data_IF_083826534202
#
_entry.id   IF_083826534202
#
_cell.length_a   1.000
_cell.length_b   1.000
_cell.length_c   1.000
_cell.angle_alpha   90.00
_cell.angle_beta   90.00
_cell.angle_gamma   90.00
#
_symmetry.space_group_name_H-M   'P 1'
#
loop_
_entity.id
_entity.type
_entity.pdbx_description
1 polymer ?
#
# COMPACT_ATOMS: atom_id res chain seq x y z
N UNK A 1 14.07 -36.08 -46.03
CA UNK A 1 13.27 -35.34 -45.40
C UNK A 1 13.67 -34.56 -44.37
N UNK A 2 14.09 -33.84 -43.78
CA UNK A 2 14.72 -33.17 -42.49
C UNK A 2 13.92 -32.23 -42.18
N UNK A 3 12.94 -32.90 -41.08
CA UNK A 3 11.55 -32.29 -40.16
C UNK A 3 12.60 -30.84 -39.26
N UNK A 4 12.57 -29.82 -39.52
CA UNK A 4 13.00 -28.60 -38.92
C UNK A 4 11.83 -28.23 -37.72
N UNK A 5 12.10 -28.41 -36.48
CA UNK A 5 11.02 -28.17 -35.80
C UNK A 5 11.52 -27.01 -35.13
N UNK A 6 11.19 -25.51 -35.52
CA UNK A 6 11.32 -24.84 -35.15
C UNK A 6 10.51 -24.33 -33.33
N UNK A 7 11.60 -24.41 -32.14
CA UNK A 7 11.39 -23.77 -30.97
C UNK A 7 11.27 -22.03 -30.77
N UNK A 8 9.52 -22.29 -30.60
CA UNK A 8 9.21 -21.01 -29.87
C UNK A 8 9.68 -20.38 -29.13
N UNK A 9 10.82 -20.17 -28.64
CA UNK A 9 11.27 -19.30 -27.47
C UNK A 9 10.64 -18.33 -27.08
N UNK A 10 9.48 -18.37 -26.26
CA UNK A 10 8.71 -17.07 -25.61
C UNK A 10 9.38 -16.37 -24.41
N UNK A 11 10.05 -15.50 -24.99
CA UNK A 11 10.73 -14.82 -24.14
C UNK A 11 9.84 -14.10 -23.12
N UNK A 12 9.84 -14.35 -22.04
CA UNK A 12 9.19 -13.60 -20.67
C UNK A 12 9.80 -12.24 -20.44
N UNK A 13 9.15 -11.33 -20.83
CA UNK A 13 9.53 -9.96 -20.22
C UNK A 13 9.38 -9.59 -18.73
N UNK A 14 10.11 -10.03 -17.97
CA UNK A 14 10.21 -9.44 -16.29
C UNK A 14 9.84 -7.55 -16.14
N UNK A 15 8.74 -7.16 -16.18
CA UNK A 15 8.51 -6.30 -16.09
C UNK A 15 8.75 -5.91 -14.69
N UNK A 16 9.85 -5.03 -14.79
CA UNK A 16 10.36 -4.04 -13.30
C UNK A 16 9.14 -3.85 -12.37
N UNK A 17 9.49 -4.55 -11.15
CA UNK A 17 8.47 -3.90 -10.22
C UNK A 17 9.41 -2.70 -10.15
N UNK A 18 8.59 -1.33 -9.98
CA UNK A 18 8.71 -0.20 -9.34
C UNK A 18 8.71 -0.07 -8.01
N UNK A 19 9.61 -0.34 -7.24
CA UNK A 19 9.25 -0.60 -5.82
C UNK A 19 9.17 0.95 -5.52
N UNK A 20 8.13 1.72 -5.18
CA UNK A 20 7.86 3.09 -4.39
C UNK A 20 9.17 2.90 -3.52
N UNK A 21 10.34 4.07 -3.19
CA UNK A 21 10.57 3.93 -2.10
C UNK A 21 10.09 4.30 -0.97
N UNK A 22 10.11 3.69 -0.05
CA UNK A 22 9.30 4.16 1.08
C UNK A 22 10.01 5.77 1.49
N UNK A 23 10.84 6.17 1.70
CA UNK A 23 11.52 7.33 2.40
C UNK A 23 11.29 8.67 1.23
N UNK A 24 10.87 8.05 -0.15
CA UNK A 24 10.35 9.27 -0.76
C UNK A 24 8.91 9.69 -0.41
N UNK A 25 8.16 9.04 -0.07
CA UNK A 25 6.92 8.76 0.32
C UNK A 25 6.75 9.39 1.47
N UNK A 26 7.45 9.47 2.30
CA UNK A 26 7.06 10.42 3.99
C UNK A 26 7.12 11.91 3.46
N UNK A 27 6.05 12.13 4.43
CA UNK A 27 5.71 13.96 4.07
C UNK A 27 4.53 14.08 2.61
N UNK A 28 4.20 13.62 2.26
CA UNK A 28 3.24 13.39 1.15
C UNK A 28 2.21 13.31 1.88
N UNK A 29 0.74 13.63 0.73
CA UNK A 29 -0.36 13.44 1.09
C UNK A 29 -0.72 12.19 0.88
N UNK A 30 -1.60 11.34 1.83
CA UNK A 30 -1.42 10.20 1.84
C UNK A 30 -2.26 9.38 0.45
N UNK A 31 -3.30 10.28 0.02
CA UNK A 31 -3.62 10.26 -1.34
C UNK A 31 -2.87 10.27 -1.95
N UNK A 32 -1.78 10.68 -2.29
CA UNK A 32 -0.61 10.79 -3.68
C UNK A 32 0.31 9.39 -3.12
N UNK A 33 0.80 9.29 -2.06
CA UNK A 33 1.49 7.95 -2.09
C UNK A 33 0.66 6.76 -1.96
N UNK A 34 -0.44 6.38 -1.58
CA UNK A 34 -1.31 5.57 -1.94
C UNK A 34 -1.85 5.26 -3.63
N UNK A 35 -1.69 6.46 -4.00
CA UNK A 35 -1.83 6.38 -6.02
C UNK A 35 -0.37 5.74 -6.37
N UNK A 36 0.74 6.42 -6.46
CA UNK A 36 1.81 5.78 -6.14
C UNK A 36 2.63 4.27 -5.54
N UNK A 37 2.08 3.86 -4.92
CA UNK A 37 2.34 2.78 -4.39
C UNK A 37 1.22 1.29 -5.16
N UNK A 38 -0.11 1.95 -5.88
CA UNK A 38 -0.77 1.06 -6.00
C UNK A 38 -0.32 1.01 -8.02
N UNK A 39 0.07 1.79 -8.19
CA UNK A 39 1.07 2.11 -9.66
C UNK A 39 1.96 1.25 -9.31
N UNK A 40 3.17 1.26 -8.53
CA UNK A 40 4.21 0.56 -7.93
C UNK A 40 3.80 -1.09 -7.98
N UNK A 41 2.70 -1.60 -8.20
CA UNK A 41 2.13 -2.67 -8.09
C UNK A 41 2.11 -3.77 -6.67
N UNK A 42 1.64 -2.59 -5.94
CA UNK A 42 1.17 -2.89 -4.42
C UNK A 42 -0.74 -2.66 -4.30
N UNK A 43 -1.16 -3.84 -3.49
CA UNK A 43 -2.49 -3.62 -3.30
C UNK A 43 -2.54 -2.79 -1.92
N UNK A 44 -3.79 -2.57 -2.14
CA UNK A 44 -4.23 -1.91 -0.87
C UNK A 44 -6.19 -2.81 -0.69
N UNK A 45 -5.62 -3.99 0.07
CA UNK A 45 -6.70 -5.04 0.38
C UNK A 45 -7.69 -4.35 1.53
N UNK A 46 -9.08 -4.27 1.48
CA UNK A 46 -9.62 -4.41 2.46
C UNK A 46 -9.31 -4.60 3.93
N UNK A 47 -9.00 -4.09 4.94
CA UNK A 47 -8.87 -4.51 6.36
C UNK A 47 -9.81 -5.66 6.51
N UNK A 48 -8.93 -6.63 7.45
CA UNK A 48 -9.62 -8.19 7.83
C UNK A 48 -10.29 -7.64 9.01
N UNK A 49 -10.09 -7.04 9.61
CA UNK A 49 -11.24 -6.41 10.41
C UNK A 49 -11.54 -4.56 10.08
N UNK A 50 -12.47 -4.29 11.35
CA UNK A 50 -12.81 -2.74 11.14
C UNK A 50 -12.42 -2.11 11.88
N UNK A 51 -11.98 -0.78 11.44
CA UNK A 51 -11.34 -0.15 11.81
C UNK A 51 -10.57 0.22 13.22
N UNK A 52 -11.72 -0.18 14.16
CA UNK A 52 -12.19 0.35 14.84
C UNK A 52 -12.26 1.54 15.77
N UNK A 53 -12.41 2.32 14.88
CA UNK A 53 -12.59 3.70 15.37
C UNK A 53 -13.59 4.82 14.95
N UNK A 54 -14.85 4.34 15.41
CA UNK A 54 -15.76 5.46 15.05
C UNK A 54 -15.95 6.66 14.99
N UNK A 55 -14.61 7.15 15.68
CA UNK A 55 -14.22 8.72 15.78
C UNK A 55 -14.00 8.68 14.29
N UNK A 56 -13.07 7.81 13.62
CA UNK A 56 -12.49 8.26 12.57
C UNK A 56 -13.41 7.30 11.09
N UNK A 57 -14.48 6.53 11.06
CA UNK A 57 -15.40 6.19 10.18
C UNK A 57 -14.85 7.03 8.61
N UNK A 58 -14.84 8.27 8.83
CA UNK A 58 -14.55 8.79 7.50
C UNK A 58 -13.58 8.25 6.84
N UNK A 59 -12.58 8.05 7.70
CA UNK A 59 -10.82 7.30 6.79
C UNK A 59 -11.62 6.40 6.60
N UNK A 60 -12.25 5.56 7.38
CA UNK A 60 -11.92 4.27 7.21
C UNK A 60 -12.80 3.43 6.15
N UNK A 61 -13.76 4.33 5.91
CA UNK A 61 -15.22 4.23 4.75
C UNK A 61 -14.14 5.06 3.65
N UNK A 62 -13.47 5.75 3.80
CA UNK A 62 -12.56 6.21 2.18
C UNK A 62 -11.97 5.18 1.57
N UNK A 63 -10.88 4.67 2.65
CA UNK A 63 -9.58 4.14 2.57
C UNK A 63 -9.97 2.33 3.03
N UNK A 64 -10.10 1.41 2.26
CA UNK A 64 -10.50 0.22 3.05
C UNK A 64 -9.40 -0.16 3.35
N UNK A 65 -8.08 0.35 3.38
CA UNK A 65 -7.20 -0.72 3.77
C UNK A 65 -6.44 -0.31 5.09
N UNK A 66 -7.51 0.66 5.31
CA UNK A 66 -7.56 0.95 7.11
C UNK A 66 -7.44 0.31 7.99
N UNK A 67 -6.31 -0.17 9.26
CA UNK A 67 -6.37 -1.46 9.88
C UNK A 67 -6.67 -0.49 11.14
N UNK A 68 -6.56 0.64 11.35
CA UNK A 68 -6.27 0.97 12.68
C UNK A 68 -6.18 2.84 12.79
N UNK A 69 -6.93 3.30 13.51
CA UNK A 69 -6.68 4.84 14.33
C UNK A 69 -6.42 5.13 15.38
N UNK A 70 -5.51 5.97 16.01
CA UNK A 70 -5.08 6.24 16.85
C UNK A 70 -5.94 7.60 17.67
N UNK A 71 -6.51 7.26 18.84
CA UNK A 71 -6.94 8.61 19.35
C UNK A 71 -6.18 9.58 20.44
N UNK A 72 -5.10 9.48 19.87
CA UNK A 72 -3.92 10.43 20.73
C UNK A 72 -3.81 11.68 20.52
N UNK A 73 -4.52 12.33 19.64
CA UNK A 73 -4.61 13.59 19.02
C UNK A 73 -4.12 14.27 18.43
N UNK A 74 -3.06 13.37 18.16
CA UNK A 74 -2.28 13.29 16.59
C UNK A 74 -2.61 13.10 15.01
N UNK A 75 -4.13 11.93 15.09
CA UNK A 75 -4.84 12.02 13.89
C UNK A 75 -3.86 10.20 13.49
N UNK A 76 -3.12 9.62 14.46
CA UNK A 76 -2.47 8.50 13.58
C UNK A 76 -3.54 7.74 12.68
N UNK A 77 -3.07 6.82 11.63
CA UNK A 77 -3.52 6.20 10.98
C UNK A 77 -3.00 4.83 10.11
N UNK A 78 -3.18 3.71 10.82
CA UNK A 78 -2.14 2.57 9.47
C UNK A 78 -3.10 1.43 8.99
N UNK A 79 -2.06 1.98 7.34
CA UNK A 79 -2.79 1.63 6.26
C UNK A 79 -1.85 0.06 6.18
N UNK A 80 -2.54 -0.76 5.47
CA UNK A 80 -1.80 -2.28 4.79
C UNK A 80 -1.62 -1.77 3.55
N UNK A 81 -0.20 -2.62 2.82
CA UNK A 81 -0.49 -2.79 1.58
C UNK A 81 0.33 -4.23 1.45
N UNK A 82 -0.01 -4.82 0.17
CA UNK A 82 0.77 -6.18 -0.14
C UNK A 82 1.53 -5.82 -1.44
N UNK A 83 2.37 -7.12 -1.52
CA UNK A 83 2.85 -6.77 -3.26
C UNK A 83 2.35 -8.54 -3.79
N UNK A 84 2.18 -8.76 -4.80
CA UNK A 84 2.36 -10.23 -5.49
C UNK A 84 2.96 -10.85 -4.73
N UNK A 85 4.55 -10.93 -4.55
CA UNK A 85 5.05 -11.83 -3.70
C UNK A 85 4.57 -12.21 -1.87
N UNK A 86 3.24 -11.77 -1.26
CA UNK A 86 2.93 -11.42 -0.35
C UNK A 86 3.47 -10.45 0.55
N UNK A 87 4.41 -9.69 0.23
CA UNK A 87 5.63 -8.95 0.86
C UNK A 87 4.39 -8.19 1.95
N UNK A 88 3.90 -7.77 3.15
CA UNK A 88 3.56 -6.79 3.18
C UNK A 88 4.41 -5.46 4.08
N UNK A 89 3.45 -4.23 3.32
CA UNK A 89 4.25 -3.19 4.42
C UNK A 89 2.61 -2.12 5.11
N UNK A 90 2.77 -1.69 6.21
CA UNK A 90 2.24 -0.37 6.48
C UNK A 90 2.71 0.74 6.51
N UNK A 91 1.77 1.76 6.09
CA UNK A 91 1.44 3.34 5.78
C UNK A 91 1.13 3.82 7.06
N UNK A 92 2.07 4.19 8.06
CA UNK A 92 1.39 5.31 9.00
C UNK A 92 1.05 6.69 8.39
N UNK A 93 0.29 7.52 8.65
CA UNK A 93 -0.47 8.92 8.37
C UNK A 93 -0.41 9.52 9.75
N UNK A 94 -0.39 10.91 9.73
CA UNK A 94 -0.79 11.61 10.89
C UNK A 94 -2.07 12.83 10.02
N UNK A 95 -3.13 13.35 10.88
CA UNK A 95 -3.65 14.32 10.26
C UNK A 95 -5.01 14.29 10.62
N UNK A 96 -6.31 14.86 10.53
CA UNK A 96 -7.42 14.58 11.53
C UNK A 96 -8.72 14.28 10.25
N UNK A 97 -8.00 14.77 9.24
CA UNK A 97 -9.41 14.64 8.21
C UNK A 97 -8.77 13.48 6.90
N UNK A 98 -9.76 13.36 6.14
CA UNK A 98 -9.03 12.24 4.70
C UNK A 98 -8.25 13.74 4.08
N UNK A 99 -8.63 14.34 3.91
CA UNK A 99 -7.25 15.57 3.06
C UNK A 99 -6.47 16.05 3.81
N UNK A 100 -6.10 15.95 4.72
CA UNK A 100 -5.23 16.23 5.62
C UNK A 100 -4.03 15.37 5.73
N UNK A 101 -4.25 14.27 5.72
CA UNK A 101 -3.27 12.71 6.15
C UNK A 101 -1.55 13.14 5.33
N UNK A 102 -1.47 12.93 6.35
CA UNK A 102 0.10 13.03 5.75
C UNK A 102 1.17 11.55 5.81
N UNK A 103 1.91 11.14 5.01
CA UNK A 103 2.71 10.55 5.57
C UNK A 103 3.70 10.25 6.27
N UNK A 104 3.63 9.90 7.77
CA UNK A 104 4.61 9.78 8.58
C UNK A 104 5.50 9.01 8.96
N UNK A 105 5.47 7.60 8.73
CA UNK A 105 6.30 6.29 8.73
C UNK A 105 5.79 5.27 7.54
N UNK A 106 6.78 4.74 7.06
CA UNK A 106 6.27 3.42 6.15
C UNK A 106 7.13 2.17 6.67
N UNK A 107 7.13 1.18 6.61
CA UNK A 107 8.42 0.01 7.13
C UNK A 107 7.35 -1.63 6.75
N UNK A 108 8.14 -2.25 5.99
CA UNK A 108 7.88 -3.48 5.96
C UNK A 108 7.24 -4.67 7.40
N UNK A 109 6.51 -5.06 6.91
CA UNK A 109 5.46 -6.08 8.28
C UNK A 109 6.59 -7.36 8.02
N UNK A 110 7.27 -7.61 8.76
CA UNK A 110 8.18 -8.88 9.28
C UNK A 110 7.33 -9.79 10.29
N UNK A 111 6.53 -9.97 9.76
CA UNK A 111 5.66 -11.41 10.62
C UNK A 111 5.22 -10.95 11.49
N UNK A 112 4.03 -11.52 12.21
CA UNK A 112 2.92 -11.39 13.07
C UNK A 112 3.95 -12.20 14.32
#
# INVERSE_FOLDING_TARGET
>A
MRRMLAALASTLIAMPAFVADIPAMIGQPYSKAREALISAGWEAPAAERDCGAEWRENVCTTYQETESCSGTGMGFCAFRFVDADGKAMRVVTTGETVETLVVHDAFAVTGD
#
